data_IF_258765993916
#
_entry.id   IF_258765993916
#
_cell.length_a   1.000
_cell.length_b   1.000
_cell.length_c   1.000
_cell.angle_alpha   90.00
_cell.angle_beta   90.00
_cell.angle_gamma   90.00
#
_symmetry.space_group_name_H-M   'P 1'
#
loop_
_entity.id
_entity.type
_entity.pdbx_description
1 polymer ?
#
# COMPACT_ATOMS: atom_id res chain seq x y z
N UNK A 1 8.92 -4.40 21.17
CA UNK A 1 9.75 -3.71 20.57
C UNK A 1 9.20 -4.08 19.10
N UNK A 2 8.98 -3.08 18.04
CA UNK A 2 8.71 -3.66 16.29
C UNK A 2 9.74 -3.43 15.88
N UNK A 3 10.16 -4.68 15.46
CA UNK A 3 11.41 -4.57 14.07
C UNK A 3 10.94 -4.10 12.92
N UNK A 4 11.15 -2.81 12.74
CA UNK A 4 10.81 -2.16 11.41
C UNK A 4 11.87 -2.08 10.51
N UNK A 5 11.30 -2.71 9.10
CA UNK A 5 12.69 -2.71 8.21
C UNK A 5 11.82 -1.60 7.02
N UNK A 6 12.80 -1.37 6.28
CA UNK A 6 12.63 0.01 5.92
C UNK A 6 12.97 -0.06 4.13
N UNK A 7 12.32 -0.51 3.13
CA UNK A 7 12.97 -0.80 1.98
C UNK A 7 12.39 0.17 0.86
N UNK A 8 13.22 -0.35 -0.03
CA UNK A 8 12.70 0.49 -1.79
C UNK A 8 12.62 -0.56 -3.11
N UNK A 9 11.37 -0.38 -3.61
CA UNK A 9 11.38 -1.75 -4.51
C UNK A 9 11.56 -0.57 -5.95
N UNK A 10 12.19 -0.82 -6.91
CA UNK A 10 12.87 -0.50 -8.01
C UNK A 10 12.25 -1.30 -9.14
N UNK A 11 11.70 -0.05 -10.60
CA UNK A 11 10.78 -0.75 -11.41
C UNK A 11 12.04 -0.03 -12.55
N UNK A 12 11.97 0.04 -13.39
CA UNK A 12 12.09 0.89 -14.93
C UNK A 12 11.71 2.01 -14.39
N UNK A 13 12.75 3.23 -14.23
CA UNK A 13 12.29 4.63 -14.39
C UNK A 13 11.13 4.86 -13.07
N UNK A 14 11.21 3.80 -11.86
CA UNK A 14 10.54 4.17 -10.67
C UNK A 14 10.90 3.48 -9.79
N UNK A 15 11.19 4.17 -8.67
CA UNK A 15 11.21 3.88 -6.93
C UNK A 15 9.52 3.85 -6.16
N UNK A 16 9.45 2.78 -5.44
CA UNK A 16 8.02 2.74 -4.41
C UNK A 16 8.90 2.29 -2.84
N UNK A 17 9.01 3.44 -1.88
CA UNK A 17 9.32 2.88 -0.67
C UNK A 17 7.98 1.99 -0.11
N UNK A 18 8.68 1.59 1.05
CA UNK A 18 8.20 0.44 1.63
C UNK A 18 8.36 0.59 3.24
N UNK A 19 7.85 0.57 4.45
CA UNK A 19 7.99 -0.38 5.29
C UNK A 19 7.81 -1.91 5.81
N UNK A 20 8.28 -2.50 6.47
CA UNK A 20 7.53 -4.38 6.60
C UNK A 20 8.00 -4.26 8.42
N UNK A 21 7.09 -4.62 8.81
CA UNK A 21 7.19 -5.40 10.32
C UNK A 21 6.06 -6.47 10.72
N UNK A 22 6.50 -7.06 11.80
CA UNK A 22 5.64 -8.45 12.39
C UNK A 22 6.28 -9.36 11.90
N UNK A 23 4.89 -10.41 12.02
CA UNK A 23 5.54 -12.08 11.70
C UNK A 23 4.48 -12.71 11.58
N UNK A 24 4.74 -13.85 10.73
CA UNK A 24 3.86 -15.01 10.51
C UNK A 24 3.34 -15.36 8.98
N UNK A 25 2.20 -15.93 8.57
CA UNK A 25 2.78 -16.25 7.77
C UNK A 25 1.56 -15.55 6.54
N UNK A 26 0.91 -15.24 6.92
CA UNK A 26 0.05 -14.18 6.27
C UNK A 26 0.66 -12.38 5.59
N UNK A 27 0.41 -12.17 4.54
CA UNK A 27 0.81 -10.87 4.41
C UNK A 27 -0.29 -10.11 4.46
N UNK A 28 -0.16 -9.05 4.86
CA UNK A 28 -1.26 -8.07 5.34
C UNK A 28 -0.69 -6.82 4.45
N UNK A 29 -0.91 -5.92 3.01
CA UNK A 29 -0.29 -5.02 2.27
C UNK A 29 -1.34 -3.81 2.83
N UNK A 30 -0.95 -3.05 3.05
CA UNK A 30 -1.40 -1.68 3.89
C UNK A 30 -1.14 -0.30 2.79
N UNK A 31 -2.35 -0.09 1.89
CA UNK A 31 -2.52 1.58 0.77
C UNK A 31 -3.01 2.12 1.81
N UNK A 32 -1.96 3.54 2.46
CA UNK A 32 -2.57 4.70 3.14
C UNK A 32 -2.97 5.36 2.35
N UNK A 33 -4.25 6.32 2.66
CA UNK A 33 -4.50 7.17 2.13
C UNK A 33 -3.00 8.45 1.95
N UNK A 34 -3.04 9.62 1.09
CA UNK A 34 -1.96 10.41 0.99
C UNK A 34 -2.49 11.61 1.90
N UNK A 35 -2.20 11.19 3.31
CA UNK A 35 -2.12 12.06 3.72
C UNK A 35 -1.78 13.59 3.76
N UNK A 36 -0.73 13.50 3.93
CA UNK A 36 0.40 14.75 3.61
C UNK A 36 0.89 14.99 2.43
N UNK A 37 0.39 13.88 1.21
CA UNK A 37 0.77 14.27 -0.37
C UNK A 37 2.06 13.65 -0.50
N UNK A 38 3.46 14.34 -0.16
CA UNK A 38 4.66 14.43 0.06
C UNK A 38 5.72 14.04 0.73
N UNK A 39 4.80 12.78 1.70
CA UNK A 39 6.31 12.03 2.19
C UNK A 39 6.07 10.52 1.96
N UNK A 40 7.06 10.17 1.83
CA UNK A 40 7.23 8.57 1.72
C UNK A 40 6.79 7.68 3.32
N UNK A 41 6.06 6.85 2.99
CA UNK A 41 6.38 5.96 4.29
C UNK A 41 7.64 5.57 5.27
N UNK A 42 8.70 5.67 4.22
CA UNK A 42 9.99 5.79 4.83
C UNK A 42 10.31 6.59 6.13
N UNK A 43 10.00 8.10 5.75
CA UNK A 43 10.04 8.81 6.76
C UNK A 43 8.75 9.10 7.62
N UNK A 44 8.27 8.38 7.71
CA UNK A 44 6.92 8.44 9.12
C UNK A 44 7.35 6.55 9.35
N UNK A 45 7.88 5.87 9.31
CA UNK A 45 8.01 4.48 9.55
C UNK A 45 7.89 4.26 10.78
N UNK A 46 8.15 4.79 11.41
CA UNK A 46 8.54 4.72 13.23
C UNK A 46 6.69 5.00 13.96
N UNK A 47 5.86 6.37 13.33
CA UNK A 47 4.79 6.24 13.65
C UNK A 47 3.71 5.23 12.92
N UNK A 48 3.73 4.91 12.04
CA UNK A 48 3.09 4.48 11.31
C UNK A 48 3.34 2.99 11.59
N UNK A 49 4.07 2.59 11.88
CA UNK A 49 4.36 0.90 12.48
C UNK A 49 3.66 0.81 14.07
N UNK A 50 3.95 1.86 14.82
CA UNK A 50 2.95 1.84 16.28
C UNK A 50 2.06 1.93 15.94
N UNK A 51 0.93 2.74 15.00
CA UNK A 51 -0.18 3.23 15.26
C UNK A 51 -0.71 1.91 14.46
N UNK A 52 0.33 0.70 13.55
CA UNK A 52 -1.02 -0.56 12.96
C UNK A 52 -0.03 -1.75 13.44
N UNK A 53 0.66 -1.85 14.55
CA UNK A 53 1.56 -2.63 15.36
C UNK A 53 0.49 -4.01 15.44
N UNK A 54 -0.99 -3.68 16.05
CA UNK A 54 -1.97 -4.99 16.42
C UNK A 54 -2.10 -5.86 15.18
N UNK A 55 -2.06 -4.98 14.00
CA UNK A 55 -1.89 -6.20 12.40
C UNK A 55 -0.75 -6.61 12.64
N UNK A 56 0.57 -6.50 13.11
CA UNK A 56 2.00 -7.38 12.81
C UNK A 56 1.91 -8.50 13.66
N UNK A 57 1.10 -8.76 14.73
CA UNK A 57 0.72 -10.13 16.13
C UNK A 57 0.77 -10.98 14.85
N UNK A 58 0.07 -11.61 13.92
CA UNK A 58 -0.12 -12.66 13.21
C UNK A 58 -0.07 -12.47 11.50
N UNK A 59 0.71 -11.51 11.41
CA UNK A 59 0.70 -11.05 10.12
C UNK A 59 2.49 -10.35 9.71
N UNK A 60 2.21 -10.57 8.20
CA UNK A 60 4.05 -9.74 7.83
C UNK A 60 3.25 -8.14 7.29
N UNK A 61 3.28 -7.34 7.72
CA UNK A 61 2.50 -6.18 7.04
C UNK A 61 4.02 -5.34 6.67
N UNK A 62 3.22 -4.67 5.64
CA UNK A 62 3.77 -3.84 4.12
C UNK A 62 2.99 -2.80 4.11
N UNK A 63 3.60 -1.65 4.74
CA UNK A 63 2.96 -0.30 4.40
C UNK A 63 3.81 0.20 3.04
N UNK A 64 3.12 0.79 2.15
CA UNK A 64 3.68 0.99 1.06
C UNK A 64 3.10 2.77 0.79
N UNK A 65 4.00 3.26 0.65
CA UNK A 65 3.73 4.90 -0.31
C UNK A 65 3.42 4.64 -1.91
N UNK A 66 3.07 5.89 -2.14
CA UNK A 66 3.33 5.56 -4.07
C UNK A 66 4.84 5.90 -4.33
N UNK A 67 4.87 5.63 -5.30
CA UNK A 67 5.76 5.69 -6.51
C UNK A 67 6.35 7.18 -6.20
N UNK A 68 7.58 7.29 -6.10
CA UNK A 68 8.37 8.58 -6.21
C UNK A 68 8.07 9.51 -6.99
N UNK A 69 8.22 10.72 -6.87
CA UNK A 69 8.11 11.57 -8.14
C UNK A 69 6.96 11.30 -8.89
N UNK A 70 5.56 10.98 -8.28
CA UNK A 70 4.36 10.99 -8.85
C UNK A 70 3.71 12.10 -9.67
N UNK A 71 3.66 11.94 -10.84
CA UNK A 71 3.59 13.31 -11.09
C UNK A 71 1.96 13.78 -11.30
N UNK A 72 1.35 15.49 -11.00
CA UNK A 72 0.22 15.76 -11.67
C UNK A 72 -0.55 14.88 -12.49
N UNK A 73 -1.80 14.51 -12.40
CA UNK A 73 -2.16 13.89 -13.82
C UNK A 73 -2.37 12.15 -13.46
N UNK A 74 -0.88 11.29 -12.13
CA UNK A 74 -0.78 10.77 -12.08
C UNK A 74 -2.62 9.63 -12.15
N UNK A 75 -3.15 8.91 -12.25
CA UNK A 75 -4.13 8.30 -12.42
C UNK A 75 -4.66 7.04 -11.24
N UNK A 76 -5.40 6.81 -10.90
CA UNK A 76 -5.86 5.82 -9.80
C UNK A 76 -5.30 4.24 -10.63
N UNK A 77 -5.78 4.48 -11.39
CA UNK A 77 -5.03 3.01 -12.30
C UNK A 77 -4.06 2.90 -12.14
N UNK A 78 -3.05 4.10 -12.79
CA UNK A 78 -2.00 3.83 -12.92
C UNK A 78 -0.91 3.46 -11.43
N UNK A 79 -1.51 4.35 -10.39
CA UNK A 79 -1.35 3.74 -8.97
C UNK A 79 -0.80 2.13 -8.57
N UNK A 80 -2.14 1.77 -9.06
CA UNK A 80 -2.66 0.55 -9.12
C UNK A 80 -1.69 -0.98 -9.68
N UNK A 81 -1.21 -0.17 -10.85
CA UNK A 81 -0.31 -0.94 -11.60
C UNK A 81 0.67 -0.95 -11.11
N UNK A 82 1.31 0.29 -10.53
CA UNK A 82 2.77 0.48 -9.98
C UNK A 82 2.64 -0.58 -8.64
N UNK A 83 1.57 -0.50 -8.18
CA UNK A 83 1.05 -1.12 -6.72
C UNK A 83 1.30 -2.66 -6.71
N UNK A 84 0.92 -3.26 -8.08
CA UNK A 84 0.96 -4.28 -8.91
C UNK A 84 2.11 -5.22 -9.20
N UNK A 85 2.79 -4.08 -9.74
CA UNK A 85 4.30 -4.53 -9.90
C UNK A 85 5.48 -4.67 -8.68
N UNK A 86 5.02 -3.95 -7.59
CA UNK A 86 5.91 -3.92 -6.61
C UNK A 86 5.66 -4.99 -5.87
N UNK A 87 4.68 -5.45 -5.78
CA UNK A 87 4.05 -6.78 -4.85
C UNK A 87 4.56 -8.16 -5.66
N UNK A 88 4.35 -7.44 -6.68
CA UNK A 88 5.27 -9.26 -7.71
C UNK A 88 6.53 -9.00 -7.34
N UNK A 89 7.04 -8.04 -7.33
CA UNK A 89 8.97 -8.46 -7.24
C UNK A 89 9.04 -8.27 -5.63
N UNK A 90 8.05 -8.23 -4.96
CA UNK A 90 8.26 -8.66 -3.74
C UNK A 90 7.96 -9.86 -3.08
N UNK A 91 6.99 -10.97 -4.02
CA UNK A 91 6.93 -12.42 -3.90
C UNK A 91 5.30 -12.05 -3.26
N UNK A 92 4.83 -10.94 -3.40
CA UNK A 92 3.70 -10.67 -2.09
C UNK A 92 2.82 -11.57 -2.86
N UNK A 93 2.26 -12.93 -3.38
CA UNK A 93 1.06 -13.06 -4.02
C UNK A 93 -0.01 -13.22 -2.78
N UNK A 94 -1.47 -13.20 -3.15
CA UNK A 94 -2.63 -13.68 -2.31
C UNK A 94 -2.28 -13.15 -1.18
N UNK A 95 -2.09 -11.84 -0.96
CA UNK A 95 -1.99 -10.84 0.28
C UNK A 95 -3.35 -10.59 0.65
N UNK A 96 -3.55 -10.23 1.76
CA UNK A 96 -4.66 -9.59 2.20
C UNK A 96 -4.57 -8.21 2.39
N UNK A 97 -5.26 -7.27 1.50
CA UNK A 97 -4.99 -5.93 1.45
C UNK A 97 -6.19 -4.90 1.85
N UNK A 98 -5.29 -3.71 3.02
CA UNK A 98 -6.25 -3.10 3.23
C UNK A 98 -6.25 -1.35 3.09
N UNK A 99 -7.03 -1.01 2.21
CA UNK A 99 -7.11 0.21 1.57
C UNK A 99 -7.38 1.36 2.43
N UNK A 100 -7.09 2.51 2.62
CA UNK A 100 -7.02 3.49 2.97
C UNK A 100 -7.68 4.73 2.51
N UNK A 101 -9.07 5.56 2.54
CA UNK A 101 -9.09 6.61 1.62
C UNK A 101 -8.56 6.17 -0.19
N UNK A 102 -7.80 7.21 -0.65
CA UNK A 102 -7.33 7.23 -2.12
C UNK A 102 -6.86 5.55 -1.95
N UNK A 103 -5.76 5.08 -1.07
CA UNK A 103 -5.33 3.71 -1.00
C UNK A 103 -6.26 2.86 -1.20
N UNK A 104 -7.86 3.25 -0.54
CA UNK A 104 -8.74 1.90 -1.10
C UNK A 104 -8.97 2.35 -2.46
N UNK A 105 -9.28 3.09 -3.25
CA UNK A 105 -9.47 3.11 -4.53
C UNK A 105 -8.34 2.22 -5.13
N UNK A 106 -6.79 2.52 -5.15
CA UNK A 106 -5.97 2.22 -5.34
C UNK A 106 -6.36 0.52 -5.16
N UNK A 107 -6.72 -0.13 -3.86
CA UNK A 107 -6.59 -1.23 -3.82
C UNK A 107 -8.24 -2.24 -4.51
N UNK A 108 -9.03 -1.39 -4.76
CA UNK A 108 -10.21 -1.59 -5.65
C UNK A 108 -10.04 -2.05 -7.57
N UNK A 109 -8.93 -1.35 -7.72
CA UNK A 109 -8.01 -1.44 -8.99
C UNK A 109 -7.14 -2.39 -9.33
N UNK A 110 -6.24 -2.54 -8.28
CA UNK A 110 -5.50 -3.87 -8.08
C UNK A 110 -6.08 -5.10 -7.62
N UNK A 111 -7.28 -5.06 -6.85
CA UNK A 111 -8.05 -6.11 -6.79
C UNK A 111 -8.46 -6.46 -8.13
N UNK A 112 -9.14 -5.55 -8.76
CA UNK A 112 -9.74 -5.90 -10.25
C UNK A 112 -9.11 -6.47 -11.28
N UNK A 113 -7.54 -5.78 -11.14
CA UNK A 113 -6.82 -6.03 -12.37
C UNK A 113 -5.71 -7.01 -12.21
N UNK A 114 -5.31 -7.34 -10.62
CA UNK A 114 -4.13 -8.59 -10.36
C UNK A 114 -5.16 -9.15 -9.36
N UNK A 115 -5.86 -9.61 -9.35
CA UNK A 115 -6.94 -10.65 -8.49
C UNK A 115 -5.95 -11.69 -7.86
N UNK A 116 -5.07 -12.13 -8.61
CA UNK A 116 -3.49 -13.39 -8.03
C UNK A 116 -2.97 -12.61 -6.95
N UNK A 117 -3.31 -11.18 -6.75
CA UNK A 117 -2.20 -10.43 -5.83
C UNK A 117 -3.29 -10.48 -4.56
N UNK A 118 -4.38 -10.58 -4.33
CA UNK A 118 -5.40 -9.90 -3.52
C UNK A 118 -6.20 -11.02 -3.12
N UNK A 119 -6.04 -11.52 -1.44
CA UNK A 119 -6.55 -12.56 -1.32
C UNK A 119 -8.45 -11.92 -0.40
N UNK A 120 -7.94 -11.01 0.19
CA UNK A 120 -8.67 -9.84 1.01
C UNK A 120 -8.87 -9.29 0.72
N UNK A 121 -10.06 -7.90 0.08
CA UNK A 121 -9.62 -6.48 0.18
C UNK A 121 -10.67 -6.14 1.26
N UNK A 122 -10.33 -4.63 2.43
CA UNK A 122 -10.93 -4.28 3.40
C UNK A 122 -10.52 -2.93 2.95
N UNK A 123 -12.08 -2.46 2.84
CA UNK A 123 -11.58 -1.10 2.31
C UNK A 123 -12.17 0.43 3.97
N UNK A 124 -11.21 0.97 4.11
CA UNK A 124 -11.88 2.40 4.67
C UNK A 124 -12.06 3.47 4.57
N UNK A 125 -13.16 4.10 4.81
CA UNK A 125 -12.85 5.74 4.22
C UNK A 125 -12.81 5.93 2.91
N UNK A 126 -13.74 4.72 1.95
CA UNK A 126 -13.01 5.24 0.72
C UNK A 126 -14.09 5.50 0.08
N UNK A 127 -14.19 5.06 -1.26
CA UNK A 127 -15.29 5.15 -2.40
C UNK A 127 -14.97 4.46 -3.44
N UNK A 128 -15.97 4.14 -4.29
CA UNK A 128 -15.44 3.13 -5.72
C UNK A 128 -15.03 4.24 -6.72
N UNK A 129 -15.49 5.24 -6.63
CA UNK A 129 -14.42 6.41 -7.67
C UNK A 129 -14.28 7.43 -6.83
N UNK A 130 -13.56 8.27 -7.17
CA UNK A 130 -13.41 9.94 -6.90
C UNK A 130 -14.21 10.92 -7.94
N UNK A 131 -14.94 11.46 -7.13
CA UNK A 131 -15.49 12.41 -7.93
C UNK A 131 -16.05 13.68 -6.84
N UNK A 132 -16.46 15.15 -7.01
CA UNK A 132 -16.79 16.18 -6.27
C UNK A 132 -17.61 15.94 -5.21
N UNK A 133 -18.47 14.50 -5.39
CA UNK A 133 -20.19 14.76 -4.57
C UNK A 133 -18.78 13.61 -3.16
N UNK A 134 -17.90 12.87 -3.46
CA UNK A 134 -17.61 12.38 -2.34
C UNK A 134 -16.63 12.74 -1.79
N UNK A 135 -15.96 13.80 -2.08
CA UNK A 135 -15.04 14.49 -1.23
C UNK A 135 -15.86 15.02 0.14
#
# INVERSE_FOLDING_TARGET
>A
MLGVERGTVRGEGWEMDHIRFGAGGRVLAILPGLGDGLRTVRETALPLAAACREYGRERKVYLFSRRRGLEPGATIRGMAEDQAEAMKKLGLWGADVLGISQGGMVAQHLAAEAPELVRRLVLVATAGWANETVQ
#
